data_IF_747583581200
#
_entry.id   IF_747583581200
#
_cell.length_a   1.000
_cell.length_b   1.000
_cell.length_c   1.000
_cell.angle_alpha   90.00
_cell.angle_beta   90.00
_cell.angle_gamma   90.00
#
_symmetry.space_group_name_H-M   'P 1'
#
loop_
_entity.id
_entity.type
_entity.pdbx_description
1 polymer ?
#
# COMPACT_ATOMS: atom_id res chain seq x y z
N UNK A 1 -12.39 16.96 22.73
CA UNK A 1 -13.08 17.80 22.34
C UNK A 1 -14.37 17.18 21.63
N UNK A 2 -15.83 18.01 22.61
CA UNK A 2 -16.85 17.69 22.16
C UNK A 2 -16.75 18.58 21.03
N UNK A 3 -17.74 17.94 19.74
CA UNK A 3 -18.24 18.99 18.59
C UNK A 3 -18.93 19.25 18.99
N UNK A 4 -19.30 21.14 18.78
CA UNK A 4 -20.76 21.52 18.89
C UNK A 4 -21.34 21.92 17.51
N UNK A 5 -22.44 21.60 17.60
CA UNK A 5 -23.18 21.65 15.83
C UNK A 5 -23.26 22.93 15.35
N UNK A 6 -22.92 23.20 13.94
CA UNK A 6 -22.66 24.47 13.71
C UNK A 6 -23.61 24.78 13.01
N UNK A 7 -24.32 23.71 11.74
CA UNK A 7 -25.27 24.04 11.02
C UNK A 7 -25.84 22.50 11.07
N UNK A 8 -27.34 22.51 10.48
CA UNK A 8 -27.55 21.37 9.98
C UNK A 8 -27.29 21.20 8.65
N UNK A 9 -26.84 19.34 8.68
CA UNK A 9 -25.52 18.54 7.28
C UNK A 9 -26.69 17.31 7.32
N UNK A 10 -27.14 17.46 5.70
CA UNK A 10 -27.60 16.52 4.94
C UNK A 10 -26.78 15.84 4.36
N UNK A 11 -26.57 14.42 4.53
CA UNK A 11 -25.47 13.24 3.84
C UNK A 11 -26.68 12.33 2.98
N UNK A 12 -26.17 12.20 1.55
CA UNK A 12 -26.78 11.86 0.82
C UNK A 12 -25.87 10.72 -0.14
N UNK A 13 -26.18 9.40 -0.04
CA UNK A 13 -25.55 8.17 -0.14
C UNK A 13 -26.04 8.07 -1.92
N UNK A 14 -25.14 8.51 -2.77
CA UNK A 14 -25.91 7.78 -4.02
C UNK A 14 -24.78 6.75 -4.79
N UNK A 15 -25.39 5.50 -4.74
CA UNK A 15 -24.46 4.13 -4.80
C UNK A 15 -24.09 4.13 -6.58
N UNK A 16 -24.97 4.52 -7.27
CA UNK A 16 -25.29 4.04 -8.01
C UNK A 16 -25.15 5.51 -9.19
N UNK A 17 -24.97 6.58 -8.75
CA UNK A 17 -24.24 7.77 -9.39
C UNK A 17 -22.83 7.72 -9.79
N UNK A 18 -21.89 7.62 -10.80
CA UNK A 18 -21.17 8.05 -11.49
C UNK A 18 -20.22 9.37 -12.06
N UNK A 19 -19.54 10.04 -11.37
CA UNK A 19 -19.36 11.20 -12.22
C UNK A 19 -17.91 10.65 -13.00
N UNK A 20 -17.94 11.62 -14.12
CA UNK A 20 -17.09 11.15 -15.08
C UNK A 20 -15.07 11.21 -15.14
N UNK A 21 -14.93 11.70 -14.08
CA UNK A 21 -13.56 11.52 -13.67
C UNK A 21 -12.86 10.04 -12.93
N UNK A 22 -13.61 9.87 -11.62
CA UNK A 22 -13.09 9.08 -10.82
C UNK A 22 -14.27 8.43 -10.27
N UNK A 23 -14.45 7.35 -9.99
CA UNK A 23 -15.61 6.55 -9.19
C UNK A 23 -15.61 6.78 -7.88
N UNK A 24 -14.88 7.54 -7.11
CA UNK A 24 -14.92 7.63 -5.81
C UNK A 24 -15.27 9.19 -5.57
N UNK A 25 -15.85 9.74 -5.48
CA UNK A 25 -16.00 11.33 -5.44
C UNK A 25 -17.31 11.69 -4.28
N UNK A 26 -17.46 13.24 -4.09
CA UNK A 26 -17.71 13.27 -3.26
C UNK A 26 -18.44 15.03 -3.60
N UNK A 27 -19.52 15.09 -3.68
CA UNK A 27 -19.77 16.97 -3.92
C UNK A 27 -20.39 17.26 -2.43
N UNK A 28 -19.62 18.12 -2.15
CA UNK A 28 -20.20 19.64 -0.65
C UNK A 28 -20.95 20.63 -1.23
N UNK A 29 -21.84 20.88 -1.13
CA UNK A 29 -23.00 21.66 -0.99
C UNK A 29 -22.95 22.57 0.33
N UNK A 30 -22.73 24.08 0.05
CA UNK A 30 -23.21 25.21 1.16
C UNK A 30 -24.33 25.97 0.72
N UNK A 31 -25.29 26.28 1.82
CA UNK A 31 -26.57 26.70 1.55
C UNK A 31 -27.00 28.13 2.77
N UNK A 32 -27.58 28.88 2.05
CA UNK A 32 -28.06 29.70 3.14
C UNK A 32 -28.86 29.45 4.02
N UNK A 33 -29.51 30.44 5.11
CA UNK A 33 -30.65 30.64 5.76
C UNK A 33 -32.13 29.94 5.06
N UNK A 34 -31.85 30.51 3.56
CA UNK A 34 -32.92 30.70 3.05
C UNK A 34 -32.77 29.21 1.75
N UNK A 35 -32.50 28.48 2.21
CA UNK A 35 -31.99 27.14 1.16
C UNK A 35 -31.30 27.61 -0.39
N UNK A 36 -30.77 28.42 -0.33
CA UNK A 36 -30.06 29.09 -1.83
C UNK A 36 -28.81 28.51 -1.88
N UNK A 37 -28.59 27.84 -2.99
CA UNK A 37 -27.36 27.23 -2.77
C UNK A 37 -25.98 28.58 -2.96
N UNK A 38 -24.82 28.26 -1.76
CA UNK A 38 -23.97 29.35 -1.75
C UNK A 38 -22.81 29.12 -2.67
N UNK A 39 -22.39 27.71 -2.78
CA UNK A 39 -21.21 26.91 -3.32
C UNK A 39 -21.39 25.74 -3.51
N UNK A 40 -21.02 25.31 -4.21
CA UNK A 40 -20.97 23.71 -4.81
C UNK A 40 -19.53 23.56 -5.44
N UNK A 41 -18.62 22.52 -4.48
CA UNK A 41 -17.71 21.67 -4.84
C UNK A 41 -17.79 20.31 -5.12
N UNK A 42 -16.77 19.82 -5.78
CA UNK A 42 -16.76 18.03 -6.39
C UNK A 42 -15.03 18.26 -6.18
N UNK A 43 -15.02 16.74 -5.16
CA UNK A 43 -14.04 16.26 -4.76
C UNK A 43 -13.77 14.71 -5.35
N UNK A 44 -12.76 14.11 -5.33
CA UNK A 44 -12.40 12.92 -6.18
C UNK A 44 -11.24 12.30 -5.25
N UNK A 45 -11.67 11.30 -4.51
CA UNK A 45 -10.16 10.45 -3.87
C UNK A 45 -9.82 9.48 -5.01
N UNK A 46 -8.41 9.91 -5.36
CA UNK A 46 -7.85 9.25 -6.50
C UNK A 46 -7.06 7.85 -5.95
N UNK A 47 -7.13 7.33 -4.50
CA UNK A 47 -5.74 6.71 -4.32
C UNK A 47 -5.13 7.32 -3.57
N UNK A 48 -4.41 6.23 -2.16
CA UNK A 48 -3.17 6.89 -1.37
C UNK A 48 -3.83 8.20 -0.06
N UNK A 49 -4.77 8.13 -0.41
CA UNK A 49 -5.25 9.84 0.14
C UNK A 49 -5.30 11.08 -0.51
N UNK A 50 -4.80 10.40 -1.99
CA UNK A 50 -4.79 12.05 -2.56
C UNK A 50 -6.36 12.95 -3.15
N UNK A 51 -6.60 13.91 -3.19
CA UNK A 51 -7.86 14.42 -3.13
C UNK A 51 -7.28 15.07 -4.83
N UNK A 52 -8.53 15.19 -5.43
CA UNK A 52 -8.29 16.51 -6.98
C UNK A 52 -9.49 16.47 -7.37
N UNK A 53 -9.81 17.83 -8.11
CA UNK A 53 -11.03 18.74 -8.60
C UNK A 53 -11.11 17.73 -9.79
N UNK A 54 -10.70 17.55 -10.56
CA UNK A 54 -10.83 16.50 -11.72
C UNK A 54 -9.93 17.31 -12.84
N UNK A 55 -9.18 18.65 -12.64
CA UNK A 55 -8.56 18.91 -12.95
C UNK A 55 -7.13 18.88 -12.09
N UNK A 56 -6.51 19.07 -11.13
CA UNK A 56 -5.62 19.30 -9.95
C UNK A 56 -5.72 18.30 -8.92
N UNK A 57 -4.58 18.06 -8.34
CA UNK A 57 -4.59 17.41 -7.16
C UNK A 57 -4.62 18.67 -5.91
N UNK A 58 -5.66 18.78 -5.32
CA UNK A 58 -5.98 19.41 -4.11
C UNK A 58 -5.01 19.15 -2.63
N UNK A 59 -4.82 20.30 -2.12
CA UNK A 59 -4.21 20.44 -0.98
C UNK A 59 -2.57 20.27 -1.08
N UNK A 60 -2.22 20.19 -2.20
CA UNK A 60 -0.83 20.49 -2.55
C UNK A 60 -0.57 22.35 -2.46
N UNK A 61 0.04 22.69 -1.20
CA UNK A 61 -0.26 24.36 -0.92
C UNK A 61 1.21 24.62 -1.32
N UNK A 62 1.36 25.82 -2.30
CA UNK A 62 1.88 26.72 -2.50
C UNK A 62 3.19 26.23 -3.18
N UNK A 63 3.36 25.76 -4.22
CA UNK A 63 4.79 25.84 -5.77
C UNK A 63 4.99 24.77 -6.41
N UNK A 64 4.59 24.82 -7.77
CA UNK A 64 4.80 23.92 -8.59
C UNK A 64 4.42 22.29 -8.34
N UNK A 65 3.81 21.51 -9.41
CA UNK A 65 4.27 20.37 -9.72
C UNK A 65 5.96 19.89 -10.01
N UNK A 66 6.22 20.00 -8.58
CA UNK A 66 8.02 19.57 -8.59
C UNK A 66 7.77 18.24 -8.65
N UNK A 67 8.33 18.38 -9.80
CA UNK A 67 9.20 16.84 -10.80
C UNK A 67 10.36 16.51 -9.60
N UNK A 68 10.48 16.07 -8.67
CA UNK A 68 11.58 15.84 -7.78
C UNK A 68 12.10 14.57 -8.05
N UNK A 69 11.34 13.37 -9.16
CA UNK A 69 12.60 12.36 -9.68
C UNK A 69 12.45 12.88 -11.11
N UNK A 70 13.61 12.93 -11.53
CA UNK A 70 13.15 13.59 -13.14
C UNK A 70 13.46 12.11 -14.09
N UNK A 71 13.47 10.87 -13.82
CA UNK A 71 13.66 10.12 -14.34
C UNK A 71 12.51 9.45 -13.68
N UNK A 72 11.45 8.66 -14.88
CA UNK A 72 10.17 8.41 -14.66
C UNK A 72 9.80 6.84 -15.15
N UNK A 73 10.92 6.06 -15.52
CA UNK A 73 10.93 3.87 -15.41
C UNK A 73 12.17 3.74 -14.69
N UNK A 74 11.83 2.70 -14.10
CA UNK A 74 12.53 1.57 -13.41
C UNK A 74 13.77 1.70 -14.18
N UNK A 75 13.79 1.38 -15.75
CA UNK A 75 14.72 0.94 -16.67
C UNK A 75 15.64 2.20 -16.51
N UNK A 76 15.26 3.43 -16.59
CA UNK A 76 16.09 4.80 -16.70
C UNK A 76 16.80 4.58 -15.35
N UNK A 77 16.32 4.67 -13.59
CA UNK A 77 17.01 4.53 -12.94
C UNK A 77 18.12 3.34 -12.74
N UNK A 78 17.80 2.30 -13.45
CA UNK A 78 18.87 1.14 -13.21
C UNK A 78 19.90 1.13 -13.83
N UNK A 79 19.73 1.85 -15.09
CA UNK A 79 21.03 1.88 -16.15
C UNK A 79 21.31 3.34 -15.40
N UNK A 80 21.00 4.08 -14.45
CA UNK A 80 21.90 5.19 -13.63
C UNK A 80 22.46 4.57 -12.64
N UNK A 81 21.84 3.58 -11.88
CA UNK A 81 22.40 2.96 -11.00
C UNK A 81 24.08 2.13 -11.35
N UNK A 82 23.71 1.18 -12.63
CA UNK A 82 25.13 0.98 -13.67
C UNK A 82 26.09 1.78 -13.73
N UNK A 83 25.68 3.46 -14.55
CA UNK A 83 26.41 4.47 -14.89
C UNK A 83 27.15 5.02 -13.59
N UNK A 84 26.78 5.10 -12.53
CA UNK A 84 27.27 5.99 -11.12
C UNK A 84 27.90 5.03 -10.43
N UNK A 85 27.76 3.69 -9.89
CA UNK A 85 27.61 3.09 -9.24
C UNK A 85 26.79 3.13 -7.85
N UNK A 86 25.96 4.13 -8.26
CA UNK A 86 24.74 4.59 -6.76
C UNK A 86 23.73 3.16 -6.62
N UNK A 87 23.02 3.31 -6.37
CA UNK A 87 21.65 2.12 -5.99
C UNK A 87 20.33 2.80 -5.67
N UNK A 88 19.40 2.33 -5.43
CA UNK A 88 18.07 2.96 -5.68
C UNK A 88 17.67 4.03 -4.90
N UNK A 89 18.02 3.72 -3.25
CA UNK A 89 17.79 4.95 -1.88
C UNK A 89 18.82 6.13 -2.65
N UNK A 90 20.00 6.29 -3.01
CA UNK A 90 20.79 6.65 -3.63
C UNK A 90 20.30 8.29 -4.52
N UNK A 91 19.85 7.33 -5.52
CA UNK A 91 18.93 8.14 -6.21
C UNK A 91 17.63 9.30 -5.13
N UNK A 92 17.28 8.51 -4.65
CA UNK A 92 16.21 9.14 -3.33
C UNK A 92 16.71 10.19 -3.11
N UNK A 93 18.28 9.86 -2.21
CA UNK A 93 18.78 11.03 -1.13
C UNK A 93 19.15 12.46 -2.40
N UNK A 94 19.21 11.95 -3.77
CA UNK A 94 19.82 13.14 -4.70
C UNK A 94 18.70 13.85 -5.42
N UNK A 95 17.83 13.55 -5.27
CA UNK A 95 16.27 14.18 -5.66
C UNK A 95 15.24 14.52 -4.40
N UNK A 96 15.40 13.91 -3.17
CA UNK A 96 14.66 14.93 -2.14
C UNK A 96 15.65 15.40 -1.23
N UNK A 97 15.01 16.27 -0.99
CA UNK A 97 15.36 17.02 0.56
C UNK A 97 16.08 16.98 1.84
N UNK A 98 16.96 17.05 2.70
CA UNK A 98 17.19 16.70 3.34
C UNK A 98 16.23 15.98 4.29
N UNK A 99 15.03 16.60 4.41
CA UNK A 99 14.04 16.66 5.93
C UNK A 99 13.42 15.00 5.62
N UNK A 100 13.84 14.42 3.96
CA UNK A 100 12.92 13.01 3.74
C UNK A 100 13.19 12.05 4.80
N UNK A 101 14.63 12.05 5.32
CA UNK A 101 15.38 11.02 6.50
C UNK A 101 14.40 11.31 7.68
N UNK A 102 14.23 12.36 7.81
CA UNK A 102 13.27 12.45 9.32
C UNK A 102 11.81 11.83 8.95
N UNK A 103 11.64 12.16 8.18
CA UNK A 103 10.22 11.97 7.66
C UNK A 103 9.72 10.40 7.58
N UNK A 104 10.88 9.70 6.94
CA UNK A 104 10.97 7.92 7.09
C UNK A 104 11.69 7.77 8.40
N UNK A 105 12.05 8.17 9.14
CA UNK A 105 12.51 7.76 10.69
C UNK A 105 10.69 8.03 11.26
N UNK A 106 10.21 9.05 11.07
CA UNK A 106 8.84 8.92 11.89
C UNK A 106 7.54 8.00 11.59
N UNK A 107 7.67 7.18 9.48
CA UNK A 107 7.43 6.67 8.82
C UNK A 107 7.39 5.30 9.69
N UNK A 108 8.66 4.81 9.66
CA UNK A 108 9.01 3.80 10.54
C UNK A 108 8.55 3.80 12.37
N UNK A 109 9.14 4.58 12.78
CA UNK A 109 8.87 4.66 13.89
C UNK A 109 7.11 4.37 14.33
N UNK A 110 5.94 5.03 13.86
CA UNK A 110 4.44 4.93 13.46
C UNK A 110 4.40 3.23 13.06
N UNK A 111 5.06 2.92 12.11
CA UNK A 111 4.90 1.22 11.67
C UNK A 111 5.56 0.15 13.20
N UNK A 112 6.34 0.66 13.34
CA UNK A 112 6.55 -0.33 14.82
C UNK A 112 5.48 0.07 15.64
N UNK A 113 4.93 1.19 16.10
CA UNK A 113 4.15 1.25 16.85
C UNK A 113 2.93 0.37 16.60
N UNK A 114 2.44 0.61 15.54
CA UNK A 114 1.03 0.04 14.49
C UNK A 114 0.71 -1.85 14.80
N UNK A 115 2.53 -2.15 14.76
CA UNK A 115 2.86 -3.35 14.34
C UNK A 115 2.65 -4.21 16.09
N UNK A 116 3.32 -3.38 17.30
CA UNK A 116 2.89 -3.53 18.72
C UNK A 116 1.90 -3.68 19.26
N UNK A 117 0.57 -2.52 18.85
CA UNK A 117 -0.46 -2.36 19.32
C UNK A 117 -1.47 -3.17 18.75
N UNK A 118 -0.87 -3.52 17.52
CA UNK A 118 -1.92 -4.86 17.10
C UNK A 118 -1.54 -6.63 17.97
N UNK A 119 -0.28 -6.74 18.06
CA UNK A 119 0.11 -7.96 18.73
C UNK A 119 -0.34 -8.06 20.27
N UNK A 120 -0.37 -7.02 20.69
CA UNK A 120 -1.25 -6.80 22.34
C UNK A 120 -2.86 -6.21 22.27
N UNK A 121 -3.21 -6.31 21.16
CA UNK A 121 -4.82 -6.03 21.13
C UNK A 121 -5.92 -7.42 20.85
N UNK A 122 -6.75 -7.91 21.57
CA UNK A 122 -7.24 -8.63 21.24
C UNK A 122 -8.80 -8.19 20.97
N UNK A 123 -9.39 -9.20 20.59
CA UNK A 123 -10.82 -9.08 20.65
C UNK A 123 -11.44 -9.63 19.14
N UNK A 124 -12.83 -8.61 19.19
CA UNK A 124 -13.50 -8.71 17.41
C UNK A 124 -13.41 -7.14 16.83
N UNK A 125 -13.02 -7.33 15.68
CA UNK A 125 -12.74 -6.23 14.92
C UNK A 125 -14.35 -5.37 14.21
N UNK A 126 -14.84 -4.08 14.28
CA UNK A 126 -15.66 -3.93 14.00
C UNK A 126 -16.47 -4.15 12.96
N UNK A 127 -18.40 -3.47 12.95
CA UNK A 127 -18.41 -4.32 11.68
C UNK A 127 -19.18 -5.48 11.41
N UNK A 128 -20.19 -5.50 10.38
CA UNK A 128 -21.41 -6.65 10.37
C UNK A 128 -20.21 -8.18 10.60
N UNK A 129 -19.10 -8.44 10.35
CA UNK A 129 -18.75 -9.75 10.04
C UNK A 129 -18.14 -10.60 11.45
N UNK A 130 -18.22 -10.09 12.65
CA UNK A 130 -18.08 -10.19 13.62
C UNK A 130 -16.57 -11.41 13.71
N UNK A 131 -15.28 -10.58 12.79
CA UNK A 131 -13.84 -11.20 12.54
C UNK A 131 -13.29 -10.98 13.55
N UNK A 132 -12.62 -12.58 14.65
CA UNK A 132 -11.93 -12.06 15.43
C UNK A 132 -10.56 -11.39 14.82
N UNK A 133 -9.55 -10.55 15.63
CA UNK A 133 -8.43 -10.41 15.66
C UNK A 133 -7.37 -11.67 15.73
N UNK A 134 -6.35 -11.98 15.25
CA UNK A 134 -5.34 -13.47 14.91
C UNK A 134 -4.47 -13.15 15.60
N UNK A 135 -3.88 -11.67 15.31
CA UNK A 135 -2.16 -11.43 15.28
C UNK A 135 -1.76 -11.87 16.71
N UNK A 136 -2.30 -11.83 17.96
CA UNK A 136 -1.41 -12.04 18.89
C UNK A 136 -1.45 -13.78 18.94
N UNK A 137 -2.44 -14.38 18.85
CA UNK A 137 -2.95 -16.02 18.53
C UNK A 137 -1.32 -16.65 17.90
N UNK A 138 -1.00 -15.66 15.79
CA UNK A 138 -0.53 -15.83 15.78
C UNK A 138 1.27 -15.87 15.74
N UNK A 139 1.54 -14.91 16.38
CA UNK A 139 2.23 -14.26 17.38
C UNK A 139 3.23 -15.74 18.60
N UNK A 140 2.11 -15.57 19.39
CA UNK A 140 1.96 -17.05 20.25
C UNK A 140 2.60 -18.96 19.49
N UNK A 141 2.05 -18.45 18.65
CA UNK A 141 1.71 -20.14 18.07
C UNK A 141 3.43 -20.07 16.96
N UNK A 142 4.07 -19.20 16.47
CA UNK A 142 4.93 -18.90 15.68
C UNK A 142 5.95 -19.31 16.82
N UNK A 143 6.22 -18.34 17.69
CA UNK A 143 7.01 -18.75 18.87
C UNK A 143 7.12 -20.24 19.60
N UNK A 144 6.33 -21.24 18.99
CA UNK A 144 6.60 -22.41 19.29
C UNK A 144 6.75 -23.19 18.45
N UNK A 145 6.92 -22.60 17.17
CA UNK A 145 7.31 -23.25 15.93
C UNK A 145 9.07 -23.49 16.02
N UNK A 146 9.87 -24.39 15.25
CA UNK A 146 11.23 -24.16 14.79
C UNK A 146 11.80 -22.73 14.15
N UNK A 147 12.98 -22.63 14.10
CA UNK A 147 13.15 -21.37 13.77
C UNK A 147 12.82 -20.78 12.02
N UNK A 148 12.85 -22.09 11.29
CA UNK A 148 12.36 -21.66 9.85
C UNK A 148 10.32 -20.92 10.00
N UNK A 149 9.92 -22.42 10.39
CA UNK A 149 8.17 -21.64 10.44
C UNK A 149 7.99 -20.92 11.27
N UNK A 150 8.72 -20.77 12.45
CA UNK A 150 9.17 -19.46 13.34
C UNK A 150 8.74 -18.11 12.68
N UNK A 151 10.29 -17.79 12.11
CA UNK A 151 10.03 -16.53 10.99
C UNK A 151 9.11 -16.49 10.31
N UNK A 152 8.65 -17.24 9.17
CA UNK A 152 7.35 -16.84 8.21
C UNK A 152 5.95 -17.00 9.37
N UNK A 153 5.66 -17.49 9.98
CA UNK A 153 4.53 -17.46 11.37
C UNK A 153 4.69 -16.25 12.09
N UNK A 154 5.94 -15.42 12.49
CA UNK A 154 6.42 -14.18 12.91
C UNK A 154 5.94 -13.08 11.53
N UNK A 155 6.01 -13.19 10.24
CA UNK A 155 6.28 -12.35 9.46
C UNK A 155 4.04 -12.52 9.45
N UNK A 156 3.53 -13.23 8.94
CA UNK A 156 2.39 -13.22 9.39
C UNK A 156 1.80 -12.34 10.06
N UNK A 157 2.54 -12.67 11.94
CA UNK A 157 1.39 -12.47 12.96
C UNK A 157 1.93 -10.34 12.92
N UNK A 158 2.95 -10.36 12.40
CA UNK A 158 3.40 -8.59 12.45
C UNK A 158 2.33 -8.02 10.78
N UNK A 159 1.56 -8.75 9.95
CA UNK A 159 1.13 -8.28 8.41
C UNK A 159 -0.10 -8.18 8.87
N UNK A 160 -0.49 -9.35 9.78
CA UNK A 160 -2.27 -9.32 10.45
C UNK A 160 -2.21 -8.24 11.84
N UNK A 161 -1.17 -7.85 12.54
CA UNK A 161 -1.17 -6.53 13.46
C UNK A 161 -1.64 -5.39 12.83
N UNK A 162 -0.95 -5.22 11.86
CA UNK A 162 -1.05 -3.50 10.96
C UNK A 162 -2.24 -3.64 10.63
N UNK A 163 -3.02 -4.78 9.55
CA UNK A 163 -4.06 -4.94 8.66
C UNK A 163 -5.77 -4.92 9.85
N UNK A 164 -5.33 -5.55 11.34
CA UNK A 164 -6.28 -5.52 12.44
C UNK A 164 -6.85 -4.03 13.34
N UNK A 165 -5.20 -3.68 13.16
CA UNK A 165 -5.19 -1.81 13.79
C UNK A 165 -5.44 -1.20 12.36
N UNK A 166 -5.35 -1.19 11.51
CA UNK A 166 -6.26 -0.42 10.46
C UNK A 166 -7.68 -1.12 10.08
N UNK A 167 -7.84 -2.14 10.21
CA UNK A 167 -9.61 -2.46 10.27
C UNK A 167 -10.02 -2.01 11.66
N UNK A 168 -9.57 -1.22 12.48
CA UNK A 168 -10.00 -1.25 13.79
C UNK A 168 -10.14 0.56 13.65
N UNK A 169 -9.28 1.30 12.76
CA UNK A 169 -9.37 2.77 12.46
C UNK A 169 -8.34 3.21 13.62
N UNK A 170 -7.13 2.53 13.97
CA UNK A 170 -6.13 2.70 14.61
C UNK A 170 -5.01 3.31 13.31
N UNK A 171 -4.17 3.88 14.30
CA UNK A 171 -3.43 4.79 13.57
C UNK A 171 -2.11 4.01 12.15
N UNK A 172 -2.10 4.31 11.30
CA UNK A 172 -1.08 3.24 10.03
C UNK A 172 -0.47 4.19 9.49
N UNK A 173 0.41 3.68 8.33
CA UNK A 173 1.17 4.08 7.63
C UNK A 173 1.01 3.35 6.34
N UNK A 174 0.12 4.09 5.04
CA UNK A 174 -0.35 3.99 4.16
C UNK A 174 1.08 2.68 3.29
N UNK A 175 0.95 2.34 2.70
CA UNK A 175 2.20 1.28 1.92
C UNK A 175 1.64 0.00 0.75
N UNK A 176 0.95 0.78 -0.34
CA UNK A 176 1.06 2.60 -0.60
C UNK A 176 -0.82 2.18 -0.34
N UNK A 177 -1.03 2.07 0.06
CA UNK A 177 -2.57 2.34 0.30
C UNK A 177 -2.84 1.71 2.28
N UNK A 178 -3.97 2.05 2.71
CA UNK A 178 -4.65 1.79 4.09
C UNK A 178 -4.86 0.30 4.16
N UNK A 179 -5.26 -0.16 2.79
CA UNK A 179 -5.69 -1.58 2.67
C UNK A 179 -4.73 -2.73 2.20
N UNK A 180 -3.28 -2.53 2.07
CA UNK A 180 -1.75 -3.29 2.11
C UNK A 180 -0.79 -2.31 3.05
N UNK A 181 -1.50 -1.63 4.14
CA UNK A 181 -0.47 -1.31 5.08
C UNK A 181 0.60 -2.25 5.87
N UNK A 182 0.25 -3.62 5.90
CA UNK A 182 0.81 -4.57 6.81
C UNK A 182 2.28 -5.29 5.95
N UNK A 183 1.94 -4.98 4.79
CA UNK A 183 3.56 -6.16 3.97
C UNK A 183 4.52 -5.43 4.35
N UNK A 184 4.76 -3.93 4.29
CA UNK A 184 6.17 -3.34 4.05
C UNK A 184 6.50 -3.41 5.46
N UNK A 185 5.47 -2.78 6.48
CA UNK A 185 6.65 -2.94 7.97
C UNK A 185 6.56 -4.34 8.55
N UNK A 186 5.52 -5.31 8.19
CA UNK A 186 5.96 -6.88 8.38
C UNK A 186 7.24 -6.98 8.33
N UNK A 187 7.63 -7.07 6.88
CA UNK A 187 8.96 -7.62 6.32
C UNK A 187 10.18 -7.15 6.92
N UNK A 188 10.20 -5.39 6.78
CA UNK A 188 11.29 -4.81 7.68
C UNK A 188 11.61 -5.21 8.89
N UNK A 189 10.36 -5.25 10.05
CA UNK A 189 10.46 -5.29 10.98
C UNK A 189 10.99 -6.98 11.40
N UNK A 190 10.33 -7.93 10.32
CA UNK A 190 11.10 -9.23 11.10
C UNK A 190 12.56 -9.18 9.88
N UNK A 191 12.90 -8.57 9.07
CA UNK A 191 14.46 -8.48 8.86
C UNK A 191 15.41 -7.57 10.18
N UNK A 192 14.52 -6.40 10.24
CA UNK A 192 14.95 -5.55 11.74
C UNK A 192 15.54 -5.99 12.79
N UNK A 193 14.64 -7.38 13.34
CA UNK A 193 14.51 -8.51 14.67
C UNK A 193 15.51 -9.56 14.36
N UNK A 194 15.55 -10.10 12.85
CA UNK A 194 15.92 -11.40 12.72
C UNK A 194 18.08 -11.02 12.51
N UNK A 195 17.83 -9.91 11.80
CA UNK A 195 19.64 -9.55 10.94
C UNK A 195 20.19 -8.61 11.91
N UNK A 196 19.05 -8.19 12.94
CA UNK A 196 19.96 -6.59 13.43
C UNK A 196 20.50 -5.71 12.26
N UNK A 197 19.85 -5.37 11.09
CA UNK A 197 19.96 -4.14 10.84
C UNK A 197 19.98 -3.15 11.43
N UNK A 198 20.97 -1.80 11.23
CA UNK A 198 20.88 -0.83 11.58
C UNK A 198 19.49 0.03 11.28
N UNK A 199 19.20 1.19 11.93
CA UNK A 199 18.47 1.90 12.01
C UNK A 199 18.45 2.82 10.44
N UNK A 200 19.70 3.33 10.05
CA UNK A 200 19.93 4.14 8.71
C UNK A 200 19.29 3.13 7.80
N UNK A 201 19.81 1.67 7.76
CA UNK A 201 19.35 0.48 6.78
C UNK A 201 18.40 0.39 6.44
N UNK A 202 17.31 0.49 7.24
CA UNK A 202 15.89 0.38 7.41
C UNK A 202 15.28 1.40 6.80
N UNK A 203 15.89 3.25 6.88
CA UNK A 203 15.33 3.90 6.27
C UNK A 203 15.67 3.99 4.84
N UNK A 204 16.76 3.30 4.82
CA UNK A 204 16.95 3.09 3.15
C UNK A 204 16.67 2.23 2.56
N UNK A 205 16.07 1.41 3.12
CA UNK A 205 15.07 0.67 2.78
C UNK A 205 13.87 1.13 2.54
N UNK A 206 13.58 1.74 3.06
CA UNK A 206 12.19 2.61 3.51
C UNK A 206 12.07 3.89 2.16
N UNK A 207 12.99 4.06 1.62
CA UNK A 207 13.90 4.76 0.70
C UNK A 207 13.36 4.10 -0.61
N UNK A 208 13.80 3.31 -1.01
CA UNK A 208 13.40 2.04 -2.15
C UNK A 208 12.51 1.51 -2.44
N UNK A 209 11.63 1.29 -1.20
CA UNK A 209 10.18 0.86 -1.21
C UNK A 209 9.66 2.15 -2.02
N UNK A 210 9.55 3.17 -1.50
CA UNK A 210 8.83 4.49 -2.01
C UNK A 210 9.26 4.68 -3.19
N UNK A 211 10.43 4.75 -3.93
CA UNK A 211 10.77 4.98 -5.65
C UNK A 211 9.94 3.67 -5.89
N UNK A 212 10.02 2.60 -5.50
CA UNK A 212 9.12 1.78 -6.49
C UNK A 212 7.82 1.84 -6.52
N UNK A 213 6.96 2.13 -5.30
CA UNK A 213 5.85 2.40 -5.44
C UNK A 213 5.52 3.44 -6.26
N UNK A 214 5.83 5.09 -5.93
CA UNK A 214 6.53 6.24 -6.62
C UNK A 214 5.93 5.44 -8.44
N UNK A 215 7.06 4.98 -9.11
CA UNK A 215 7.10 4.45 -9.93
C UNK A 215 5.52 3.96 -10.98
N UNK A 216 4.87 3.19 -9.98
CA UNK A 216 3.66 2.84 -9.86
C UNK A 216 3.04 3.73 -10.14
N UNK A 217 2.68 4.69 -9.21
CA UNK A 217 1.93 5.66 -9.00
C UNK A 217 1.56 6.38 -10.21
N UNK A 218 3.02 6.39 -10.92
CA UNK A 218 3.29 7.36 -11.60
C UNK A 218 3.08 7.06 -13.21
N UNK A 219 2.82 5.34 -13.29
CA UNK A 219 2.83 5.03 -14.52
C UNK A 219 1.38 3.92 -14.92
N UNK A 220 0.87 3.68 -13.76
CA UNK A 220 -0.38 3.03 -13.37
C UNK A 220 -1.34 3.75 -12.81
N UNK A 221 -1.76 2.75 -11.28
CA UNK A 221 -3.10 3.48 -10.46
C UNK A 221 -2.18 3.01 -9.55
N UNK A 222 -2.55 3.18 -8.12
CA UNK A 222 -2.49 2.56 -6.89
C UNK A 222 -4.02 2.38 -6.06
N UNK A 223 -4.72 2.93 -7.03
CA UNK A 223 -6.41 2.76 -6.90
C UNK A 223 -7.17 1.46 -7.04
N UNK A 224 -7.51 0.75 -5.80
CA UNK A 224 -7.95 -0.35 -5.93
C UNK A 224 -9.16 0.01 -6.70
N UNK A 225 -9.66 0.90 -6.62
CA UNK A 225 -11.28 1.15 -7.68
C UNK A 225 -10.74 1.37 -9.14
N UNK A 226 -9.55 1.73 -9.41
CA UNK A 226 -9.45 1.75 -11.02
C UNK A 226 -8.09 0.54 -11.48
N UNK A 227 -7.56 -0.06 -10.50
CA UNK A 227 -7.04 -1.25 -11.28
C UNK A 227 -6.87 -2.85 -10.62
N UNK A 228 -7.99 -2.60 -9.71
CA UNK A 228 -7.67 -3.83 -8.69
C UNK A 228 -7.14 -4.03 -7.18
N UNK A 229 -7.19 -5.04 -6.44
CA UNK A 229 -6.06 -5.30 -5.08
C UNK A 229 -4.67 -5.43 -5.78
N UNK A 230 -4.41 -5.70 -7.02
CA UNK A 230 -3.34 -5.78 -8.05
C UNK A 230 -2.20 -4.34 -7.67
N UNK A 231 -2.82 -3.13 -7.55
CA UNK A 231 -2.63 -1.81 -7.27
C UNK A 231 -1.99 -1.59 -6.15
N UNK A 232 -2.85 -2.29 -4.97
CA UNK A 232 -2.85 -1.99 -3.41
C UNK A 232 -1.64 -3.30 -2.90
N UNK A 233 -2.17 -4.50 -2.88
CA UNK A 233 -1.52 -5.34 -2.91
C UNK A 233 -0.32 -6.11 -3.14
N UNK A 234 -0.23 -5.89 -4.74
CA UNK A 234 0.72 -6.35 -5.47
C UNK A 234 1.97 -5.27 -5.76
N UNK A 235 1.60 -4.02 -5.34
CA UNK A 235 2.62 -3.31 -5.56
C UNK A 235 3.41 -3.10 -3.78
N UNK A 236 2.58 -3.45 -2.87
CA UNK A 236 2.90 -3.44 -1.78
C UNK A 236 4.13 -4.61 -1.21
N UNK A 237 3.67 -5.37 -2.31
CA UNK A 237 4.71 -7.24 -1.82
C UNK A 237 5.97 -6.31 -3.10
N UNK A 238 5.71 -5.53 -4.56
CA UNK A 238 6.61 -5.47 -4.95
C UNK A 238 8.09 -4.23 -4.36
N UNK A 239 7.42 -3.41 -3.67
CA UNK A 239 7.86 -2.27 -3.03
C UNK A 239 9.00 -3.48 -1.77
N UNK A 240 8.03 -4.24 -0.85
CA UNK A 240 8.45 -5.12 0.14
C UNK A 240 9.60 -5.83 -0.31
N UNK A 241 9.57 -6.41 -1.27
CA UNK A 241 10.86 -7.17 -2.04
C UNK A 241 11.74 -6.66 -2.42
N UNK A 242 11.52 -5.07 -2.94
CA UNK A 242 12.97 -4.15 -3.45
C UNK A 242 13.44 -4.18 -2.14
N UNK A 243 12.57 -3.73 -1.31
CA UNK A 243 13.56 -3.02 0.46
C UNK A 243 14.05 -4.59 0.68
N UNK A 244 13.59 -5.82 0.73
CA UNK A 244 14.66 -6.82 1.20
C UNK A 244 15.64 -7.17 0.60
N UNK A 245 15.54 -6.65 -1.10
CA UNK A 245 16.49 -7.32 -1.86
C UNK A 245 17.80 -6.27 -1.44
N UNK A 246 17.74 -5.10 -1.16
CA UNK A 246 18.87 -3.77 -0.58
C UNK A 246 19.03 -4.47 0.40
N UNK A 247 18.10 -4.88 1.21
CA UNK A 247 18.85 -4.97 2.71
C UNK A 247 19.79 -6.13 2.92
N UNK A 248 19.67 -7.22 2.03
CA UNK A 248 20.61 -8.39 1.66
C UNK A 248 21.82 -7.93 1.02
N UNK A 249 21.65 -6.65 0.12
CA UNK A 249 23.22 -6.16 -0.55
C UNK A 249 22.85 -6.57 -2.06
N UNK A 250 21.81 -6.83 -2.23
CA UNK A 250 21.09 -7.25 -3.78
C UNK A 250 21.52 -6.20 -4.72
N UNK A 251 22.41 -6.72 -6.08
CA UNK A 251 22.47 -5.50 -7.04
C UNK A 251 21.32 -4.97 -7.74
N UNK A 252 21.26 -3.49 -8.51
CA UNK A 252 20.48 -2.62 -9.11
C UNK A 252 19.54 -4.37 -9.91
N UNK A 253 20.26 -5.17 -10.56
CA UNK A 253 19.00 -6.14 -11.45
C UNK A 253 18.57 -7.13 -9.93
N UNK A 254 19.02 -7.15 -9.33
CA UNK A 254 18.92 -8.29 -8.17
C UNK A 254 17.89 -7.52 -7.52
N UNK A 255 16.99 -6.23 -7.19
CA UNK A 255 16.44 -5.70 -6.30
C UNK A 255 15.19 -5.30 -7.39
N UNK A 256 15.30 -4.86 -8.75
CA UNK A 256 14.24 -4.57 -9.74
C UNK A 256 13.91 -6.16 -9.95
N UNK A 257 14.19 -7.11 -10.47
CA UNK A 257 13.87 -8.18 -10.36
C UNK A 257 13.10 -8.92 -9.11
N UNK A 258 13.48 -8.90 -7.69
CA UNK A 258 12.61 -8.71 -6.64
C UNK A 258 11.25 -8.07 -7.01
N UNK A 259 11.38 -6.72 -7.61
CA UNK A 259 10.17 -6.12 -7.24
C UNK A 259 9.16 -6.25 -8.47
N UNK A 260 9.78 -7.02 -9.92
CA UNK A 260 9.19 -7.11 -10.89
C UNK A 260 8.14 -8.78 -9.78
N UNK A 261 8.92 -9.86 -9.75
CA UNK A 261 8.42 -10.94 -9.63
C UNK A 261 6.94 -10.54 -8.19
N UNK A 262 7.60 -9.56 -7.60
CA UNK A 262 6.36 -9.06 -6.73
C UNK A 262 5.43 -8.50 -7.01
N UNK A 263 5.33 -7.93 -7.79
CA UNK A 263 4.12 -7.38 -8.92
C UNK A 263 3.24 -8.25 -9.56
N UNK A 264 4.54 -9.13 -10.29
CA UNK A 264 4.06 -9.82 -11.55
C UNK A 264 2.56 -11.15 -11.16
N UNK A 265 3.52 -11.44 -9.76
CA UNK A 265 2.95 -12.40 -9.08
C UNK A 265 1.23 -12.19 -8.49
N UNK A 266 0.89 -10.84 -8.68
CA UNK A 266 -0.23 -10.13 -8.26
C UNK A 266 -0.97 -9.56 -9.34
N UNK A 267 -0.44 -9.66 -10.68
CA UNK A 267 -1.11 -9.49 -11.91
C UNK A 267 -3.07 -9.74 -11.76
N UNK A 268 -3.79 -9.48 -12.35
CA UNK A 268 -5.33 -9.57 -12.42
C UNK A 268 -6.35 -9.40 -10.92
N UNK A 269 -5.23 -9.66 -9.96
CA UNK A 269 -6.18 -9.93 -8.44
C UNK A 269 -7.20 -8.39 -8.27
N UNK A 270 -8.25 -8.72 -8.07
CA UNK A 270 -9.51 -7.93 -8.09
C UNK A 270 -9.86 -7.20 -6.60
N UNK A 271 -10.53 -6.63 -6.95
CA UNK A 271 -10.85 -5.54 -5.41
C UNK A 271 -11.95 -5.49 -4.66
N UNK A 272 -12.98 -6.38 -4.45
CA UNK A 272 -14.30 -7.57 -4.01
C UNK A 272 -13.95 -7.48 -3.08
N UNK A 273 -13.95 -7.32 -1.10
CA UNK A 273 -14.38 -7.13 -0.39
C UNK A 273 -15.35 -7.76 -0.05
N UNK A 274 -15.35 -8.50 0.88
CA UNK A 274 -16.76 -8.75 1.58
C UNK A 274 -17.62 -7.83 2.69
N UNK A 275 -18.58 -6.92 2.34
CA UNK A 275 -19.44 -6.25 2.76
C UNK A 275 -18.68 -4.48 2.67
N UNK A 276 -18.10 -4.56 1.47
CA UNK A 276 -16.79 -3.56 1.61
C UNK A 276 -16.18 -2.98 2.55
N UNK A 277 -15.81 -3.92 2.90
CA UNK A 277 -14.84 -3.84 4.87
C UNK A 277 -13.38 -3.82 3.94
N UNK A 278 -12.13 -3.50 5.07
CA UNK A 278 -11.06 -3.70 4.94
C UNK A 278 -10.52 -4.78 5.61
N UNK A 279 -11.23 -6.13 5.47
CA UNK A 279 -10.89 -7.09 6.67
C UNK A 279 -10.76 -8.34 5.51
N UNK A 280 -12.05 -8.64 4.71
CA UNK A 280 -11.31 -10.24 3.94
C UNK A 280 -12.25 -9.37 3.13
N UNK A 281 -10.78 -10.41 1.90
CA UNK A 281 -9.67 -10.78 1.92
C UNK A 281 -8.84 -10.14 2.55
N UNK A 282 -8.28 -8.85 2.72
CA UNK A 282 -7.48 -7.56 2.67
C UNK A 282 -6.67 -8.27 3.95
N UNK A 283 -6.94 -8.82 5.05
CA UNK A 283 -5.98 -8.72 5.85
C UNK A 283 -5.08 -10.29 5.69
N UNK A 284 -5.57 -10.80 5.39
CA UNK A 284 -4.80 -11.86 5.09
C UNK A 284 -4.00 -12.27 3.69
N UNK A 285 -4.71 -11.09 2.91
CA UNK A 285 -3.90 -10.68 1.77
C UNK A 285 -2.18 -10.04 2.25
N UNK A 286 -2.22 -9.16 2.64
CA UNK A 286 -1.16 -8.55 3.35
C UNK A 286 -0.31 -9.36 3.99
N UNK A 287 -0.85 -10.65 4.67
CA UNK A 287 0.59 -11.49 5.35
C UNK A 287 0.90 -12.52 4.39
N UNK A 288 0.20 -12.62 3.22
CA UNK A 288 0.54 -13.90 2.19
C UNK A 288 1.55 -12.56 0.99
N UNK A 289 1.47 -11.51 1.14
CA UNK A 289 2.28 -10.92 0.17
C UNK A 289 3.13 -10.52 1.19
N UNK A 290 3.67 -9.79 2.20
CA UNK A 290 4.83 -10.01 3.21
C UNK A 290 5.62 -11.87 2.35
N UNK A 291 4.99 -12.73 2.63
CA UNK A 291 5.96 -13.86 2.74
C UNK A 291 6.00 -14.22 1.25
N UNK A 292 5.31 -13.70 0.49
CA UNK A 292 5.58 -13.64 -1.07
C UNK A 292 6.93 -12.43 -1.20
N UNK A 293 6.91 -11.31 -1.35
CA UNK A 293 8.45 -9.89 -0.85
C UNK A 293 8.78 -10.93 -0.23
N UNK A 294 9.48 -11.68 0.53
CA UNK A 294 10.81 -12.61 0.86
C UNK A 294 10.95 -13.74 -0.01
N UNK A 295 9.95 -14.29 0.03
CA UNK A 295 10.55 -15.17 -1.09
C UNK A 295 11.14 -14.74 -2.62
N UNK A 296 10.21 -13.58 -3.21
CA UNK A 296 10.70 -12.98 -4.33
C UNK A 296 12.38 -12.65 -4.17
N UNK A 297 12.53 -11.59 -2.88
CA UNK A 297 13.88 -11.80 -2.60
C UNK A 297 15.22 -12.92 -2.29
N UNK A 298 14.88 -14.18 -1.78
CA UNK A 298 15.10 -15.06 -1.44
C UNK A 298 15.43 -15.56 -3.04
N UNK A 299 14.58 -15.84 -3.93
CA UNK A 299 14.61 -15.90 -5.44
C UNK A 299 15.61 -15.55 -6.11
N UNK A 300 15.87 -13.93 -6.05
CA UNK A 300 16.29 -13.03 -6.58
C UNK A 300 17.98 -13.17 -6.27
N UNK A 301 18.14 -13.46 -5.02
CA UNK A 301 19.31 -13.54 -4.64
C UNK A 301 19.76 -14.57 -4.86
N UNK A 302 19.72 -16.06 -5.45
CA UNK A 302 20.18 -16.79 -5.90
C UNK A 302 20.07 -16.50 -7.65
N UNK A 303 19.80 -15.74 -8.24
CA UNK A 303 20.27 -15.23 -9.59
C UNK A 303 21.38 -14.19 -10.13
N UNK A 304 21.89 -13.72 -11.39
CA UNK A 304 22.48 -12.84 -11.77
C UNK A 304 21.59 -11.52 -11.79
N UNK A 305 20.80 -11.27 -11.36
CA UNK A 305 19.35 -10.56 -11.60
C UNK A 305 18.77 -10.37 -12.72
N UNK A 306 19.64 -11.10 -13.86
CA UNK A 306 19.03 -10.79 -15.25
C UNK A 306 17.58 -11.53 -15.60
N UNK A 307 17.10 -10.82 -16.07
CA UNK A 307 15.06 -11.44 -16.69
C UNK A 307 14.98 -11.08 -17.88
N UNK A 308 13.92 -11.40 -18.58
CA UNK A 308 13.18 -11.27 -19.38
C UNK A 308 12.11 -9.49 -19.46
N UNK A 309 11.63 -9.76 -18.49
CA UNK A 309 10.28 -9.08 -18.40
C UNK A 309 10.63 -7.88 -17.15
N UNK A 310 10.77 -6.70 -17.43
CA UNK A 310 11.23 -5.70 -16.97
C UNK A 310 9.61 -5.59 -16.61
N UNK A 311 10.27 -4.73 -14.91
CA UNK A 311 9.14 -4.01 -13.75
C UNK A 311 8.59 -2.82 -14.54
N UNK A 312 9.02 -2.03 -15.70
CA UNK A 312 8.33 -1.54 -16.28
C UNK A 312 7.21 -1.94 -17.11
N UNK A 313 7.52 -3.03 -17.85
CA UNK A 313 6.57 -3.82 -18.47
C UNK A 313 5.62 -4.55 -17.48
N UNK A 314 5.40 -4.65 -16.40
CA UNK A 314 4.89 -5.65 -15.23
C UNK A 314 3.80 -4.34 -15.26
N UNK A 315 4.46 -3.15 -14.72
CA UNK A 315 3.46 -2.32 -14.33
C UNK A 315 2.28 -1.75 -15.56
N UNK A 316 3.00 -1.69 -16.73
CA UNK A 316 2.38 -1.74 -17.92
C UNK A 316 1.15 -2.42 -17.81
N UNK A 317 1.39 -3.83 -17.92
CA UNK A 317 0.50 -4.81 -17.64
C UNK A 317 -0.54 -4.79 -16.86
N UNK A 318 -0.33 -4.53 -15.85
CA UNK A 318 -1.13 -4.04 -14.35
C UNK A 318 -2.09 -2.91 -14.48
N UNK A 319 -1.47 -1.72 -15.24
CA UNK A 319 -2.35 -0.68 -15.71
C UNK A 319 -3.50 -1.49 -16.41
N UNK A 320 -3.04 -2.53 -17.94
CA UNK A 320 -4.04 -2.71 -19.11
C UNK A 320 -4.92 -3.93 -18.46
N UNK A 321 -4.24 -5.02 -17.36
CA UNK A 321 -5.39 -5.96 -17.13
C UNK A 321 -6.04 -5.02 -16.12
N UNK A 322 -5.86 -4.20 -15.38
CA UNK A 322 -7.07 -3.03 -14.35
C UNK A 322 -8.06 -2.32 -14.91
N UNK A 323 -7.73 -2.29 -16.66
CA UNK A 323 -8.49 -1.28 -17.61
C UNK A 323 -9.81 -2.72 -17.72
N UNK A 324 -9.02 -3.12 -18.18
CA UNK A 324 -9.86 -5.02 -18.65
C UNK A 324 -11.01 -5.82 -17.32
N UNK A 325 -10.41 -5.43 -16.29
CA UNK A 325 -11.32 -5.27 -15.11
C UNK A 325 -12.40 -5.10 -15.27
N UNK A 326 -13.65 -6.31 -15.28
CA UNK A 326 -15.12 -5.09 -15.10
C UNK A 326 -15.67 -4.86 -14.11
N UNK A 327 -16.24 -3.55 -14.07
CA UNK A 327 -16.57 -2.44 -12.65
C UNK A 327 -16.72 -3.07 -11.49
N UNK A 328 -17.91 -4.00 -11.50
CA UNK A 328 -18.12 -5.80 -10.59
C UNK A 328 -16.79 -6.29 -9.87
N UNK A 329 -15.79 -5.94 -10.07
CA UNK A 329 -14.48 -7.08 -9.37
C UNK A 329 -13.45 -6.17 -9.44
N UNK A 330 -13.80 -4.71 -9.52
CA UNK A 330 -13.93 -3.36 -8.65
C UNK A 330 -13.91 -3.38 -7.38
N UNK A 331 -13.88 -1.84 -6.91
CA UNK A 331 -14.27 -2.01 -5.24
C UNK A 331 -15.59 -1.35 -4.80
N UNK A 332 -16.32 -2.56 -5.46
CA UNK A 332 -17.79 -2.47 -5.62
C UNK A 332 -18.47 -2.53 -4.71
N UNK A 333 -17.77 -4.23 -4.15
CA UNK A 333 -18.45 -5.43 -3.09
C UNK A 333 -19.78 -5.61 -3.84
N UNK A 334 -19.83 -6.00 -4.82
CA UNK A 334 -21.36 -6.52 -5.52
C UNK A 334 -20.82 -7.47 -6.29
N UNK A 335 -19.70 -8.15 -6.71
CA UNK A 335 -19.19 -8.76 -7.58
C UNK A 335 -18.33 -10.01 -6.51
N UNK A 336 -17.58 -10.81 -7.25
CA UNK A 336 -16.95 -12.06 -6.55
C UNK A 336 -16.94 -12.90 -5.43
N UNK A 337 -16.02 -12.53 -4.29
CA UNK A 337 -16.26 -13.31 -2.72
C UNK A 337 -17.22 -12.01 -1.59
N UNK A 338 -17.73 -10.88 -2.55
CA UNK A 338 -18.71 -10.11 -1.55
C UNK A 338 -20.61 -11.03 -2.06
N UNK A 339 -20.11 -11.48 -3.20
CA UNK A 339 -21.69 -11.83 -3.42
C UNK A 339 -22.03 -13.15 -3.54
N UNK A 340 -23.38 -13.08 -2.63
CA UNK A 340 -23.38 -14.72 -2.03
C UNK A 340 -23.67 -14.79 0.07
N UNK A 341 -22.64 -13.62 0.29
CA UNK A 341 -23.09 -13.88 1.49
C UNK A 341 -23.84 -13.45 1.99
N UNK A 342 -25.21 -14.33 2.51
CA UNK A 342 -25.90 -14.21 3.91
C UNK A 342 -25.31 -14.13 5.22
N UNK A 343 -25.80 -13.01 5.86
CA UNK A 343 -25.36 -13.15 6.83
C UNK A 343 -26.90 -13.34 7.70
N UNK A 344 -26.38 -14.77 8.92
CA UNK A 344 -27.66 -14.68 9.65
C UNK A 344 -27.09 -14.44 10.81
#
# INVERSE_FOLDING_TARGET
SVLEPVAPTTIEWLPKTFLPFHPNALKLEAYDNNNMLLNSRILYSVGGGALSDGERIIGVTNGEDKHIYLMSNMTEIMEWCEKTGKSYWEYVEECEDSDIWDYLDEVWKVMKRAIKRGLDNEGVLPGPLSLHRKATSYYIRAKGHKESLKSRGLVFAYALAVSEENASGGEIVTAPTCGSCGVIPAVLYHLEKSRNFSKNRMLRALATAGLFGNIVKKNASISGAEVGCQGEIGVACAMAAAAASQLFGGSPAQIEYAAEMGLEHHLGMTCDPVCGLVQIPCIERNAIAAARALDANLYSSFTDGIHRVSFDRVVAVMKQTGHDLPSLYKETSEGGLAKGHKFT
#
